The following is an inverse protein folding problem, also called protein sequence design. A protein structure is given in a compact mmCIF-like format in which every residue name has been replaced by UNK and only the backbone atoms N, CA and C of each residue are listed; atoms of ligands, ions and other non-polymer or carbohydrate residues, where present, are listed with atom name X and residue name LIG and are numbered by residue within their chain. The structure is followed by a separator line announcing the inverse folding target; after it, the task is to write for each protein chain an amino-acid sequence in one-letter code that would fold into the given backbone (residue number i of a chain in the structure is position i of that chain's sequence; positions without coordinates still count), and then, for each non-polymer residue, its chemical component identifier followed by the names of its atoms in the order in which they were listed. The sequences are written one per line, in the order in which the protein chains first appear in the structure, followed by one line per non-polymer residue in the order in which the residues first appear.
data_IF_019848688770
#
_entry.id   IF_019848688770
#
_cell.length_a   1.000
_cell.length_b   1.000
_cell.length_c   1.000
_cell.angle_alpha   90.00
_cell.angle_beta   90.00
_cell.angle_gamma   90.00
#
_symmetry.space_group_name_H-M   'P 1'
#
loop_
_entity.id
_entity.type
_entity.pdbx_description
1 polymer ?
#
# COMPACT_ATOMS: atom_id res chain seq x y z
N UNK A 1 55.96 3.36 4.99
CA UNK A 1 55.66 4.73 4.56
C UNK A 1 56.15 5.32 3.57
N UNK A 2 55.19 5.45 2.31
CA UNK A 2 55.06 6.27 1.42
C UNK A 2 54.02 7.40 1.31
N UNK A 3 54.54 8.39 1.06
CA UNK A 3 53.80 9.73 1.62
C UNK A 3 53.27 10.06 -0.10
N UNK A 4 51.76 10.07 0.05
CA UNK A 4 50.25 10.72 -0.92
C UNK A 4 50.79 12.07 -1.17
N UNK A 5 51.78 12.49 -2.23
CA UNK A 5 51.75 13.82 -2.59
C UNK A 5 49.94 14.69 -3.29
N UNK A 6 49.21 14.99 -2.31
CA UNK A 6 48.51 15.76 -2.86
C UNK A 6 48.81 16.86 -4.31
N UNK A 7 48.15 16.86 -5.58
CA UNK A 7 48.24 17.69 -6.20
C UNK A 7 46.69 18.18 -6.59
N UNK A 8 46.77 19.23 -6.23
CA UNK A 8 45.76 20.78 -7.13
C UNK A 8 46.23 21.41 -8.03
N UNK A 9 45.98 21.30 -9.21
CA UNK A 9 46.12 22.14 -9.94
C UNK A 9 44.58 22.71 -10.65
N UNK A 10 44.68 24.62 -10.59
CA UNK A 10 43.68 24.74 -10.83
C UNK A 10 43.37 25.39 -11.85
N UNK A 11 42.16 25.05 -12.98
CA UNK A 11 41.95 26.68 -13.78
C UNK A 11 41.96 26.02 -15.07
N UNK A 12 41.16 25.91 -16.11
CA UNK A 12 41.16 27.17 -17.41
C UNK A 12 39.25 26.80 -18.04
N UNK A 13 39.00 27.44 -17.98
CA UNK A 13 37.66 28.33 -18.76
C UNK A 13 37.40 28.21 -20.42
N UNK A 14 37.26 27.27 -21.03
CA UNK A 14 36.88 27.83 -22.38
C UNK A 14 35.36 28.24 -22.46
N UNK A 15 34.98 29.31 -22.74
CA UNK A 15 34.57 30.00 -23.78
C UNK A 15 33.14 29.41 -24.13
N UNK A 16 31.71 30.26 -23.87
CA UNK A 16 30.52 30.00 -24.28
C UNK A 16 30.92 30.36 -25.83
N UNK A 17 30.02 29.05 -27.06
CA UNK A 17 28.97 29.31 -28.30
C UNK A 17 27.76 29.22 -27.96
N UNK A 18 27.25 29.98 -28.24
CA UNK A 18 25.67 30.12 -27.97
C UNK A 18 25.16 29.75 -29.64
N UNK A 19 24.45 28.95 -29.60
CA UNK A 19 23.29 28.64 -31.10
C UNK A 19 22.74 27.50 -30.54
N UNK A 20 21.50 28.20 -30.43
CA UNK A 20 20.39 27.56 -30.08
C UNK A 20 19.90 26.61 -30.51
N UNK A 21 19.49 25.58 -29.48
CA UNK A 21 18.12 24.75 -30.07
C UNK A 21 17.26 24.98 -29.48
N UNK A 22 16.17 25.46 -30.23
CA UNK A 22 14.29 25.78 -29.93
C UNK A 22 13.72 24.33 -29.57
N UNK A 23 13.87 24.63 -27.98
CA UNK A 23 13.07 23.81 -27.28
C UNK A 23 11.26 23.82 -27.88
N UNK A 24 10.83 23.16 -28.78
CA UNK A 24 9.61 23.16 -29.58
C UNK A 24 9.07 21.72 -28.92
N UNK A 25 8.69 21.60 -27.60
CA UNK A 25 7.82 20.57 -27.29
C UNK A 25 6.36 20.18 -27.75
N UNK A 26 6.41 20.14 -29.13
CA UNK A 26 5.15 19.64 -29.59
C UNK A 26 5.20 17.68 -29.32
N UNK A 27 4.85 17.45 -28.73
CA UNK A 27 4.75 15.78 -29.05
C UNK A 27 3.35 15.17 -30.00
N UNK A 28 4.06 15.27 -31.15
CA UNK A 28 3.45 14.55 -31.96
C UNK A 28 3.58 12.80 -32.44
N UNK A 29 3.38 12.35 -31.80
CA UNK A 29 3.54 10.61 -32.16
C UNK A 29 2.36 10.84 -32.71
N UNK A 30 2.56 10.28 -34.22
CA UNK A 30 1.96 9.73 -35.44
C UNK A 30 2.19 8.10 -35.31
N UNK A 31 1.37 7.63 -34.71
CA UNK A 31 1.92 5.98 -34.97
C UNK A 31 0.45 5.48 -35.77
N UNK A 32 0.67 4.63 -36.65
CA UNK A 32 0.23 4.53 -38.05
C UNK A 32 -1.22 3.23 -37.11
N UNK A 33 -1.59 2.39 -37.66
CA UNK A 33 -3.15 1.62 -37.54
C UNK A 33 -3.06 0.17 -36.94
N UNK A 34 -3.77 0.42 -36.46
CA UNK A 34 -4.28 -1.20 -36.05
C UNK A 34 -3.30 -2.07 -34.80
N UNK A 35 -4.06 -2.45 -33.86
CA UNK A 35 -4.33 -3.80 -32.75
C UNK A 35 -4.74 -3.05 -31.41
N UNK A 36 -6.05 -3.18 -30.73
CA UNK A 36 -6.35 -3.93 -29.59
C UNK A 36 -5.40 -3.21 -28.06
N UNK A 37 -6.07 -2.22 -27.76
CA UNK A 37 -5.31 -1.60 -26.69
C UNK A 37 -6.85 -0.67 -25.34
N UNK A 38 -6.98 -1.76 -25.22
CA UNK A 38 -8.30 -0.81 -23.61
C UNK A 38 -7.49 -1.69 -22.40
N UNK A 39 -6.49 -2.19 -22.04
CA UNK A 39 -5.90 -3.09 -21.23
C UNK A 39 -4.48 -2.81 -20.41
N UNK A 40 -4.02 -1.46 -20.53
CA UNK A 40 -2.84 -0.86 -20.46
C UNK A 40 -3.05 0.20 -19.17
N UNK A 41 -3.92 0.90 -19.54
CA UNK A 41 -4.29 2.10 -18.48
C UNK A 41 -4.78 1.60 -17.33
N UNK A 42 -6.27 0.41 -17.24
CA UNK A 42 -6.87 -0.10 -16.17
C UNK A 42 -5.93 -0.70 -15.50
N UNK A 43 -4.76 -1.69 -15.57
CA UNK A 43 -4.12 -2.17 -14.60
C UNK A 43 -3.13 -1.44 -14.28
N UNK A 44 -2.55 -0.06 -15.07
CA UNK A 44 -1.36 0.50 -14.32
C UNK A 44 -2.54 1.73 -12.89
N UNK A 45 -2.97 2.08 -12.97
CA UNK A 45 -3.93 2.90 -11.98
C UNK A 45 -4.23 1.79 -10.71
N UNK A 46 -4.96 0.86 -11.01
CA UNK A 46 -5.45 -0.59 -10.14
C UNK A 46 -3.96 -0.79 -9.39
N UNK A 47 -2.69 -1.03 -10.20
CA UNK A 47 -2.13 -1.61 -9.34
C UNK A 47 -1.24 -0.49 -8.30
N UNK A 48 -0.74 0.89 -8.63
CA UNK A 48 -0.67 2.28 -7.94
C UNK A 48 -1.52 2.39 -6.81
N UNK A 49 -2.62 2.52 -7.05
CA UNK A 49 -3.51 2.75 -6.21
C UNK A 49 -3.33 1.30 -4.79
N UNK A 50 -2.97 0.17 -4.92
CA UNK A 50 -2.92 -1.06 -3.88
C UNK A 50 -1.88 -0.60 -3.15
N UNK A 51 -0.70 -0.50 -3.45
CA UNK A 51 0.78 0.35 -3.15
C UNK A 51 0.46 1.44 -2.11
N UNK A 52 -0.49 2.54 -2.88
CA UNK A 52 -0.80 3.81 -1.82
C UNK A 52 -1.61 3.51 -0.87
N UNK A 53 -2.61 2.30 -0.85
CA UNK A 53 -3.09 1.86 0.23
C UNK A 53 -2.47 1.39 1.43
N UNK A 54 -1.64 0.32 0.66
CA UNK A 54 -0.67 -0.37 1.81
C UNK A 54 0.45 0.67 2.10
N UNK A 55 0.71 1.79 1.64
CA UNK A 55 1.72 2.76 2.12
C UNK A 55 1.08 3.50 3.73
N UNK A 56 -0.06 3.66 3.14
CA UNK A 56 -1.48 4.74 4.34
C UNK A 56 -0.84 3.29 5.59
N UNK A 57 -1.27 2.37 5.01
CA UNK A 57 -1.53 1.25 6.29
C UNK A 57 -0.17 1.17 6.73
N UNK A 58 0.70 1.53 6.52
CA UNK A 58 2.33 1.16 7.22
C UNK A 58 2.80 2.26 8.29
N UNK A 59 2.24 3.37 7.43
CA UNK A 59 2.34 4.83 8.13
C UNK A 59 1.66 4.86 9.80
N UNK A 60 0.14 3.97 9.03
CA UNK A 60 -0.46 4.45 10.18
C UNK A 60 -0.57 2.93 11.44
N UNK A 61 0.72 2.22 11.27
CA UNK A 61 0.56 0.75 12.11
C UNK A 61 0.44 0.78 13.52
N UNK A 62 0.84 2.14 14.45
CA UNK A 62 0.93 1.81 15.04
C UNK A 62 -1.25 2.37 16.07
N UNK A 63 -1.51 2.97 15.09
CA UNK A 63 -2.27 3.57 15.71
C UNK A 63 -3.54 2.47 15.12
N UNK A 64 -3.32 1.56 13.98
CA UNK A 64 -3.92 0.01 13.90
C UNK A 64 -3.90 -0.84 15.38
N UNK A 65 -3.09 -0.52 15.57
CA UNK A 65 -2.06 -1.67 16.82
C UNK A 65 -2.91 -1.21 18.09
N UNK A 66 -3.08 0.06 18.21
CA UNK A 66 -3.68 0.27 19.23
C UNK A 66 -5.05 0.39 19.42
N UNK A 67 -5.92 0.19 18.50
CA UNK A 67 -7.24 0.25 18.08
C UNK A 67 -7.38 -1.08 18.43
N UNK A 68 -6.71 -2.59 17.82
CA UNK A 68 -6.74 -3.46 18.41
C UNK A 68 -6.58 -4.01 19.70
N UNK A 69 -5.45 -3.68 20.46
CA UNK A 69 -5.54 -3.84 21.74
C UNK A 69 -6.66 -2.77 22.61
N UNK A 70 -7.26 -1.94 22.40
CA UNK A 70 -8.33 -1.33 22.90
C UNK A 70 -9.64 -2.42 22.59
N UNK A 71 -9.85 -2.89 21.36
CA UNK A 71 -10.92 -3.86 21.41
C UNK A 71 -10.83 -4.97 22.05
N UNK A 72 -9.41 -5.94 22.22
CA UNK A 72 -9.39 -6.57 22.88
C UNK A 72 -7.75 -6.44 24.10
N UNK A 73 -8.06 -6.52 25.44
CA UNK A 73 -6.84 -6.05 26.49
C UNK A 73 -5.72 -7.39 26.50
N UNK A 74 -6.44 -8.51 25.92
CA UNK A 74 -5.09 -9.72 26.57
C UNK A 74 -4.46 -9.38 25.16
N UNK A 75 -4.32 -8.80 23.87
CA UNK A 75 -3.65 -8.44 23.03
C UNK A 75 -2.71 -8.10 23.36
N UNK A 76 -1.39 -8.12 23.71
CA UNK A 76 0.19 -7.30 24.10
C UNK A 76 0.69 -7.17 22.43
N UNK A 77 0.88 -7.70 21.35
CA UNK A 77 1.79 -7.83 20.41
C UNK A 77 1.06 -7.82 19.29
N UNK A 78 0.78 -7.17 17.89
CA UNK A 78 0.37 -7.92 16.60
C UNK A 78 1.69 -7.89 15.78
N UNK A 79 1.26 -8.63 15.07
CA UNK A 79 2.26 -8.96 13.59
C UNK A 79 1.33 -9.06 12.44
N UNK A 80 1.07 -7.89 11.62
CA UNK A 80 0.62 -7.92 10.04
C UNK A 80 1.27 -8.43 9.06
N UNK A 81 0.42 -9.10 8.33
CA UNK A 81 0.90 -9.93 7.27
C UNK A 81 0.29 -8.85 6.42
N UNK A 82 1.34 -7.87 5.74
CA UNK A 82 1.42 -7.03 4.84
C UNK A 82 0.78 -7.57 3.18
N UNK A 83 1.12 -8.42 3.13
CA UNK A 83 0.97 -9.22 1.73
C UNK A 83 -0.82 -9.55 1.96
N UNK A 84 -1.81 -9.95 3.05
CA UNK A 84 -2.40 -9.80 2.95
C UNK A 84 -3.34 -9.11 2.69
N UNK A 85 -3.11 -7.99 2.14
CA UNK A 85 -4.08 -6.71 1.93
C UNK A 85 -4.88 -6.81 0.99
N UNK A 86 -6.54 -6.70 1.06
CA UNK A 86 -7.37 -7.48 0.05
C UNK A 86 -8.57 -6.17 -0.03
N UNK A 87 -9.48 -5.74 -1.02
CA UNK A 87 -10.27 -4.93 -1.35
C UNK A 87 -10.96 -5.83 -1.75
N UNK A 88 -12.26 -6.04 -1.06
CA UNK A 88 -13.27 -6.81 -1.52
C UNK A 88 -14.90 -6.13 -1.48
N UNK A 89 -15.43 -6.00 -2.85
CA UNK A 89 -16.78 -5.13 -2.78
C UNK A 89 -17.96 -6.31 -1.55
N UNK A 90 -18.36 -5.07 -1.10
CA UNK A 90 -19.22 -5.40 0.54
C UNK A 90 -21.03 -5.63 -0.49
N UNK A 91 -21.47 -7.00 -0.48
CA UNK A 91 -22.60 -6.90 -0.79
C UNK A 91 -23.80 -6.53 -0.70
N UNK A 92 -24.40 -5.15 -1.34
CA UNK A 92 -26.02 -4.67 -0.70
C UNK A 92 -26.95 -4.94 -1.21
N UNK A 93 -26.98 -6.08 -2.20
CA UNK A 93 -28.29 -6.26 -2.97
C UNK A 93 -28.61 -5.49 -4.28
N UNK A 94 -27.86 -4.54 -4.72
CA UNK A 94 -28.48 -3.68 -5.24
C UNK A 94 -27.37 -3.60 -6.87
N UNK A 95 -28.30 -3.07 -7.98
CA UNK A 95 -27.41 -3.16 -8.97
C UNK A 95 -26.61 -2.24 -9.00
N UNK A 96 -25.96 -1.25 -8.30
CA UNK A 96 -25.29 0.01 -8.07
C UNK A 96 -24.17 -0.61 -7.46
N UNK A 97 -24.28 -1.98 -6.82
CA UNK A 97 -22.93 -2.16 -5.89
C UNK A 97 -22.84 -1.86 -4.78
N UNK A 98 -22.47 -2.94 -3.60
CA UNK A 98 -21.62 -1.98 -2.43
C UNK A 98 -20.60 -1.70 -2.31
N UNK A 99 -20.91 -1.29 -0.75
CA UNK A 99 -19.35 -0.58 -0.50
C UNK A 99 -18.22 -1.70 -0.59
N UNK A 100 -17.18 -0.45 -0.33
CA UNK A 100 -15.79 -1.65 -0.41
C UNK A 100 -15.22 -1.54 0.88
N UNK A 101 -14.71 -3.13 1.39
CA UNK A 101 -14.26 -3.51 2.46
C UNK A 101 -12.61 -3.75 1.94
N UNK A 102 -11.98 -3.02 2.97
CA UNK A 102 -10.35 -3.66 2.94
C UNK A 102 -10.16 -4.54 3.81
N UNK A 103 -9.36 -5.56 3.95
CA UNK A 103 -9.02 -6.71 5.32
C UNK A 103 -7.44 -6.56 5.11
N UNK A 104 -6.99 -6.03 6.22
CA UNK A 104 -5.85 -6.68 6.74
C UNK A 104 -5.54 -7.76 8.31
N UNK A 105 -4.99 -8.64 7.73
CA UNK A 105 -4.50 -9.65 8.52
C UNK A 105 -3.38 -9.71 9.25
N UNK A 106 -3.62 -10.36 10.90
CA UNK A 106 -2.46 -10.14 11.48
C UNK A 106 -2.39 -11.65 12.44
N UNK A 107 -1.56 -11.79 13.25
CA UNK A 107 -1.36 -12.63 14.18
C UNK A 107 -1.08 -12.14 15.56
N UNK A 108 -0.98 -12.12 16.78
CA UNK A 108 -1.10 -11.91 18.37
C UNK A 108 -0.07 -11.94 19.07
N UNK A 109 0.45 -11.52 20.14
CA UNK A 109 1.63 -12.15 21.28
C UNK A 109 2.22 -13.07 20.52
N UNK A 110 3.00 -13.14 19.38
CA UNK A 110 3.75 -13.72 19.10
C UNK A 110 3.45 -15.55 19.00
N UNK A 111 2.01 -15.77 18.48
CA UNK A 111 1.65 -16.95 18.36
C UNK A 111 0.72 -17.05 16.91
N UNK A 112 1.79 -18.33 16.82
CA UNK A 112 1.66 -18.71 15.10
C UNK A 112 0.01 -18.98 14.67
N UNK A 113 -0.48 -20.34 16.04
CA UNK A 113 -2.08 -20.41 15.88
C UNK A 113 -2.98 -19.03 16.03
N UNK A 114 -2.56 -18.14 15.91
CA UNK A 114 -3.47 -16.64 15.78
C UNK A 114 -4.48 -16.42 14.71
N UNK A 115 -5.10 -15.26 15.21
CA UNK A 115 -5.50 -15.09 13.68
C UNK A 115 -6.58 -13.97 13.84
N UNK A 116 -6.08 -12.80 13.59
CA UNK A 116 -7.15 -11.51 13.51
C UNK A 116 -7.16 -10.82 12.10
N UNK A 117 -8.64 -10.05 11.93
CA UNK A 117 -8.22 -9.18 10.77
C UNK A 117 -9.17 -8.09 11.36
N UNK A 118 -8.40 -7.05 10.49
CA UNK A 118 -8.53 -5.34 10.52
C UNK A 118 -9.33 -5.05 9.77
N UNK A 119 -10.25 -4.20 9.41
CA UNK A 119 -10.96 -3.80 8.21
C UNK A 119 -11.50 -2.32 8.09
N UNK A 120 -11.12 -2.09 7.10
CA UNK A 120 -11.28 -0.34 7.01
C UNK A 120 -12.42 -0.25 5.68
N UNK A 121 -13.51 0.31 5.89
CA UNK A 121 -14.85 0.48 5.31
C UNK A 121 -14.24 2.03 4.08
N UNK A 122 -14.40 1.58 2.48
CA UNK A 122 -14.34 2.52 1.63
C UNK A 122 -15.38 2.79 1.09
N UNK A 123 -15.60 3.94 0.41
CA UNK A 123 -17.20 4.22 -0.65
C UNK A 123 -16.52 3.53 -2.04
N UNK A 124 -15.36 3.59 -2.75
CA UNK A 124 -14.93 3.20 -3.65
C UNK A 124 -13.59 2.19 -3.47
N UNK A 125 -13.57 1.10 -4.42
CA UNK A 125 -12.21 0.00 -4.36
C UNK A 125 -10.62 0.80 -4.01
N UNK A 126 -11.04 1.50 -4.74
CA UNK A 126 -9.54 2.38 -5.11
C UNK A 126 -9.17 3.60 -3.84
N UNK A 127 -10.23 3.62 -3.11
CA UNK A 127 -10.06 5.17 -1.96
C UNK A 127 -8.75 4.87 -1.24
N UNK A 128 -8.20 5.33 -0.49
CA UNK A 128 -7.39 5.56 0.43
C UNK A 128 -8.05 4.95 2.06
N UNK A 129 -7.66 4.02 2.66
CA UNK A 129 -8.50 4.37 3.75
C UNK A 129 -8.34 5.11 4.61
N UNK A 130 -9.37 5.51 6.27
CA UNK A 130 -9.37 5.93 6.84
C UNK A 130 -9.37 5.26 8.42
N UNK A 131 -8.00 5.68 9.52
CA UNK A 131 -8.29 5.29 10.54
C UNK A 131 -9.28 5.22 11.66
N UNK A 132 -10.65 5.99 11.11
CA UNK A 132 -11.49 6.40 11.84
C UNK A 132 -12.97 5.30 11.15
N UNK A 133 -12.65 4.79 10.10
CA UNK A 133 -13.50 3.61 9.32
C UNK A 133 -12.88 2.54 9.11
N UNK A 134 -12.45 2.42 10.68
CA UNK A 134 -11.40 1.14 11.03
C UNK A 134 -12.60 0.44 11.57
N UNK A 135 -12.56 -1.01 11.18
CA UNK A 135 -13.52 -2.04 12.03
C UNK A 135 -12.46 -3.36 12.67
N UNK A 136 -13.24 -4.10 13.33
CA UNK A 136 -12.61 -5.66 13.19
C UNK A 136 -13.84 -6.49 13.01
N UNK A 137 -14.32 -6.52 11.63
CA UNK A 137 -15.70 -7.55 11.55
C UNK A 137 -15.95 -9.08 11.90
N UNK A 138 -14.26 -9.29 12.33
CA UNK A 138 -14.45 -10.30 13.19
C UNK A 138 -13.70 -10.85 14.48
N UNK A 139 -13.91 -11.09 16.17
CA UNK A 139 -13.45 -11.33 16.60
C UNK A 139 -11.82 -12.16 16.80
N UNK A 140 -10.79 -11.92 17.30
CA UNK A 140 -9.42 -12.74 17.41
C UNK A 140 -9.99 -13.86 17.60
N UNK A 141 -8.87 -14.63 16.82
CA UNK A 141 -9.23 -16.34 17.48
C UNK A 141 -7.90 -16.67 17.60
N UNK A 142 -7.89 -18.02 18.10
CA UNK A 142 -6.21 -19.07 18.45
C UNK A 142 -7.27 -20.19 18.24
N UNK A 143 -6.16 -20.83 17.13
CA UNK A 143 -6.29 -22.37 17.19
C UNK A 143 -5.58 -23.12 18.43
N UNK A 144 -7.01 -24.18 19.06
CA UNK A 144 -6.30 -24.78 19.80
C UNK A 144 -6.98 -26.56 19.58
N UNK A 145 -6.49 -27.48 19.78
CA UNK A 145 -6.68 -28.57 19.21
C UNK A 145 -7.63 -29.32 18.48
N UNK A 146 -7.37 -28.50 16.93
CA UNK A 146 -8.18 -28.48 15.88
C UNK A 146 -8.71 -27.76 15.60
N UNK A 147 -9.43 -27.21 16.59
CA UNK A 147 -10.78 -26.05 16.52
C UNK A 147 -10.65 -24.20 16.93
N UNK A 148 -10.88 -23.48 16.30
CA UNK A 148 -10.65 -22.16 16.17
C UNK A 148 -11.91 -21.75 17.50
N UNK A 149 -11.31 -21.30 18.65
CA UNK A 149 -11.44 -20.42 19.69
C UNK A 149 -11.31 -18.83 19.31
N UNK A 150 -12.77 -18.26 19.75
CA UNK A 150 -12.59 -16.67 20.19
C UNK A 150 -11.47 -16.56 21.12
N UNK A 151 -10.50 -15.49 20.76
CA UNK A 151 -9.58 -15.07 22.09
C UNK A 151 -10.66 -13.90 22.32
N UNK A 152 -10.67 -14.34 24.05
CA UNK A 152 -11.11 -13.31 25.12
C UNK A 152 -10.35 -13.02 25.94
#
# INVERSE_FOLDING_TARGET
MRKYIKWLIPISIFGMILGGCQMNSEHKIQSNEVKNSKQSEVKKDKKMTKKEQLAYLKEHEQEIIDYVKLHNNQIESVQFDWSSVKVEQSGNGTPQGGDYNLSLRGKFNHLQNSKLIVDFYLAHKNDIPNIKSMGMLNKPYIHKNGIWHIYE
#
